data_IF_595615657735
#
_entry.id   IF_595615657735
#
_cell.length_a   1.000
_cell.length_b   1.000
_cell.length_c   1.000
_cell.angle_alpha   90.00
_cell.angle_beta   90.00
_cell.angle_gamma   90.00
#
_symmetry.space_group_name_H-M   'P 1'
#
loop_
_entity.id
_entity.type
_entity.pdbx_description
1 polymer ?
#
# COMPACT_ATOMS: atom_id res chain seq x y z
N UNK A 1 23.20 15.98 -16.04
CA UNK A 1 22.09 15.92 -16.09
C UNK A 1 21.23 17.35 -15.70
N UNK A 2 20.67 18.44 -16.39
CA UNK A 2 19.69 19.47 -15.39
C UNK A 2 18.80 19.00 -15.00
N UNK A 3 18.01 19.74 -13.96
CA UNK A 3 17.16 19.10 -13.36
C UNK A 3 16.02 19.04 -14.27
N UNK A 4 15.63 20.52 -15.31
CA UNK A 4 14.05 20.22 -15.94
C UNK A 4 14.37 18.86 -17.18
N UNK A 5 15.73 18.79 -17.37
CA UNK A 5 15.68 17.80 -18.06
C UNK A 5 15.77 16.35 -17.08
N UNK A 6 15.68 16.17 -16.41
CA UNK A 6 15.80 15.05 -15.68
C UNK A 6 14.33 14.62 -15.26
N UNK A 7 13.61 15.84 -14.69
CA UNK A 7 11.84 15.81 -14.52
C UNK A 7 11.08 15.12 -16.26
N UNK A 8 11.82 15.73 -17.09
CA UNK A 8 11.26 15.47 -18.54
C UNK A 8 11.39 13.98 -18.44
N UNK A 9 12.65 13.91 -18.77
CA UNK A 9 12.94 11.99 -19.09
C UNK A 9 12.01 11.42 -17.82
N UNK A 10 12.25 11.82 -16.35
CA UNK A 10 11.50 10.48 -15.42
C UNK A 10 9.92 10.34 -15.50
N UNK A 11 9.10 11.94 -16.57
CA UNK A 11 7.98 11.71 -16.08
C UNK A 11 7.08 10.25 -17.19
N UNK A 12 7.87 9.98 -18.04
CA UNK A 12 7.75 9.04 -18.71
C UNK A 12 7.69 7.70 -17.64
N UNK A 13 8.26 7.43 -16.71
CA UNK A 13 8.41 6.30 -16.10
C UNK A 13 7.79 6.20 -14.80
N UNK A 14 7.67 7.98 -14.28
CA UNK A 14 7.34 7.97 -12.76
C UNK A 14 5.92 9.28 -12.99
N UNK A 15 4.83 8.41 -12.40
CA UNK A 15 3.78 9.06 -12.00
C UNK A 15 4.26 10.18 -11.03
N UNK A 16 3.33 11.39 -11.53
CA UNK A 16 3.68 12.31 -10.69
C UNK A 16 4.69 13.00 -10.15
N UNK A 17 5.48 12.91 -11.53
CA UNK A 17 7.06 13.50 -10.37
C UNK A 17 7.16 15.08 -10.48
N UNK A 18 6.27 16.11 -10.88
CA UNK A 18 6.16 17.41 -10.49
C UNK A 18 5.88 17.32 -9.06
N UNK A 19 5.39 16.44 -7.91
CA UNK A 19 4.79 16.40 -7.07
C UNK A 19 6.26 16.19 -6.29
N UNK A 20 7.55 15.62 -6.16
CA UNK A 20 8.56 15.16 -5.90
C UNK A 20 9.38 15.82 -6.21
N UNK A 21 10.46 16.35 -4.44
CA UNK A 21 11.70 17.25 -4.25
C UNK A 21 12.60 17.15 -5.75
N UNK A 22 13.04 18.41 -5.66
CA UNK A 22 14.06 18.30 -6.79
C UNK A 22 16.01 17.36 -6.31
N UNK A 23 15.60 17.52 -5.38
CA UNK A 23 16.46 16.65 -4.37
C UNK A 23 16.97 15.12 -4.90
N UNK A 24 15.12 14.77 -4.11
CA UNK A 24 15.03 13.15 -5.20
C UNK A 24 14.70 12.82 -6.58
N UNK A 25 14.35 14.01 -7.41
CA UNK A 25 14.59 13.77 -8.65
C UNK A 25 15.75 13.69 -8.96
N UNK A 26 16.97 14.64 -8.37
CA UNK A 26 18.22 14.36 -9.37
C UNK A 26 19.11 13.20 -8.44
N UNK A 27 18.73 12.44 -7.83
CA UNK A 27 19.43 11.20 -6.67
C UNK A 27 18.53 9.90 -7.44
N UNK A 28 17.05 10.22 -8.19
CA UNK A 28 16.56 9.48 -8.93
C UNK A 28 17.11 9.56 -10.19
N UNK A 29 17.10 10.12 -11.11
CA UNK A 29 17.69 10.52 -12.57
C UNK A 29 19.17 9.47 -12.32
N UNK A 30 20.00 10.40 -11.59
CA UNK A 30 21.71 9.83 -11.34
C UNK A 30 21.76 8.04 -11.17
N UNK A 31 20.40 7.68 -10.83
CA UNK A 31 20.54 5.59 -10.21
C UNK A 31 19.96 4.84 -11.44
N UNK A 32 18.55 5.76 -11.62
CA UNK A 32 17.22 4.66 -11.99
C UNK A 32 17.46 5.20 -13.20
N UNK A 33 17.51 6.32 -14.09
CA UNK A 33 16.90 6.37 -15.23
C UNK A 33 17.59 5.32 -16.39
N UNK A 34 18.67 5.31 -16.38
CA UNK A 34 19.72 4.70 -17.00
C UNK A 34 19.16 3.07 -17.50
N UNK A 35 18.87 2.75 -16.26
CA UNK A 35 17.81 1.37 -15.77
C UNK A 35 16.53 1.11 -16.57
N UNK A 36 16.03 2.43 -16.02
CA UNK A 36 14.49 2.38 -17.04
C UNK A 36 14.23 2.47 -18.32
N UNK A 37 15.40 3.20 -19.06
CA UNK A 37 15.59 3.51 -20.69
C UNK A 37 15.82 1.90 -20.93
N UNK A 38 16.59 1.25 -20.33
CA UNK A 38 17.23 -0.44 -20.29
C UNK A 38 16.04 -1.18 -20.70
N UNK A 39 15.17 -1.38 -19.46
CA UNK A 39 13.75 -1.54 -19.00
C UNK A 39 13.15 -1.40 -19.94
N UNK A 40 12.75 -0.35 -20.28
CA UNK A 40 11.79 0.37 -21.43
C UNK A 40 12.17 -0.72 -23.14
N UNK A 41 13.64 -0.55 -23.53
CA UNK A 41 13.94 -1.46 -24.30
C UNK A 41 13.42 -2.50 -24.65
N UNK A 42 13.73 -3.55 -23.38
CA UNK A 42 12.98 -4.45 -22.87
C UNK A 42 12.11 -5.16 -22.98
N UNK A 43 10.89 -3.88 -23.31
CA UNK A 43 9.82 -4.40 -23.24
C UNK A 43 8.79 -4.10 -21.90
N UNK A 44 9.73 -4.00 -20.73
CA UNK A 44 9.35 -3.92 -18.90
C UNK A 44 9.40 -2.79 -18.59
N UNK A 45 7.89 -2.28 -18.25
CA UNK A 45 7.43 -1.75 -17.40
C UNK A 45 8.26 -1.01 -16.03
N UNK A 46 8.46 0.04 -15.44
CA UNK A 46 8.73 0.61 -14.45
C UNK A 46 7.66 -0.01 -13.36
N UNK A 47 7.67 -0.42 -12.05
CA UNK A 47 6.90 -0.82 -11.49
C UNK A 47 6.56 -0.10 -10.11
N UNK A 48 4.96 -0.16 -9.44
CA UNK A 48 5.01 0.68 -8.15
C UNK A 48 4.16 -0.32 -7.22
N UNK A 49 4.10 0.02 -6.25
CA UNK A 49 3.30 -0.95 -5.03
C UNK A 49 3.72 -2.17 -4.84
N UNK A 50 3.49 -3.19 -4.48
CA UNK A 50 3.92 -4.40 -3.77
C UNK A 50 4.67 -5.43 -4.65
N UNK A 51 6.27 -5.52 -3.63
CA UNK A 51 7.05 -6.43 -4.15
C UNK A 51 6.68 -8.02 -4.33
N UNK A 52 6.91 -8.14 -5.52
CA UNK A 52 6.92 -9.72 -6.16
C UNK A 52 8.10 -10.71 -5.10
N UNK A 53 7.41 -12.31 -4.82
CA UNK A 53 8.67 -13.31 -4.38
C UNK A 53 10.17 -12.96 -5.26
N UNK A 54 10.00 -13.26 -6.71
CA UNK A 54 10.75 -12.74 -7.93
C UNK A 54 11.53 -11.56 -7.42
N UNK A 55 11.04 -10.45 -7.09
CA UNK A 55 11.87 -9.47 -6.78
C UNK A 55 12.68 -9.14 -5.29
N UNK A 56 11.88 -9.89 -4.71
CA UNK A 56 12.44 -9.91 -3.10
C UNK A 56 13.77 -11.51 -2.93
N UNK A 57 13.60 -11.75 -3.83
CA UNK A 57 14.82 -13.12 -3.93
C UNK A 57 15.90 -12.33 -4.65
N UNK A 58 15.62 -11.32 -5.59
CA UNK A 58 16.65 -10.41 -6.33
C UNK A 58 17.40 -9.49 -5.45
N UNK A 59 16.79 -9.12 -4.65
CA UNK A 59 16.98 -8.05 -3.76
C UNK A 59 18.17 -8.70 -2.23
N UNK A 60 17.77 -10.38 -2.09
CA UNK A 60 18.50 -11.18 -1.23
C UNK A 60 19.54 -11.30 -1.77
N UNK A 61 20.16 -11.26 -3.70
CA UNK A 61 21.07 -12.20 -4.41
C UNK A 61 22.08 -10.80 -4.41
N UNK A 62 21.36 -9.94 -4.67
CA UNK A 62 21.73 -8.09 -5.08
C UNK A 62 22.94 -8.09 -3.72
N UNK A 63 21.93 -8.59 -2.10
CA UNK A 63 22.56 -7.95 -1.50
C UNK A 63 24.02 -9.20 -1.16
N UNK A 64 23.67 -10.00 -1.12
CA UNK A 64 24.38 -10.86 -0.51
C UNK A 64 26.01 -10.86 -2.05
N UNK A 65 25.46 -10.84 -2.93
CA UNK A 65 27.00 -10.25 -4.09
C UNK A 65 27.17 -9.40 -3.04
N UNK A 66 26.60 -7.99 -3.25
CA UNK A 66 27.76 -6.49 -1.99
C UNK A 66 28.46 -6.92 -1.10
N UNK A 67 28.32 -8.07 -0.30
CA UNK A 67 28.61 -8.38 0.89
C UNK A 67 29.80 -9.50 0.56
N UNK A 68 29.19 -10.20 -0.24
CA UNK A 68 30.63 -10.80 -0.78
C UNK A 68 31.88 -10.02 -1.98
N UNK A 69 31.23 -9.05 -2.32
CA UNK A 69 33.00 -8.12 -2.78
C UNK A 69 33.15 -6.92 -1.55
N UNK A 70 32.49 -6.61 -0.59
CA UNK A 70 33.20 -5.36 -0.11
C UNK A 70 33.48 -6.14 1.43
N UNK A 71 33.31 -7.47 1.36
CA UNK A 71 34.01 -8.12 2.71
C UNK A 71 32.89 -7.78 4.14
N UNK A 72 32.28 -7.09 4.15
CA UNK A 72 31.19 -6.65 5.33
C UNK A 72 30.27 -7.81 5.68
N UNK A 73 30.26 -8.16 7.07
CA UNK A 73 29.86 -9.40 7.41
C UNK A 73 28.71 -9.50 7.70
N UNK A 74 28.05 -8.33 7.69
CA UNK A 74 26.16 -8.71 7.76
C UNK A 74 25.04 -7.46 6.98
N UNK A 75 23.82 -8.42 6.18
CA UNK A 75 23.33 -7.28 5.47
C UNK A 75 22.61 -6.10 6.68
N UNK A 76 22.54 -6.08 7.64
CA UNK A 76 22.52 -5.26 8.79
C UNK A 76 23.36 -3.86 9.38
N UNK A 77 24.68 -4.37 8.72
CA UNK A 77 25.66 -3.31 8.95
C UNK A 77 25.30 -2.40 7.79
N UNK A 78 24.92 -3.32 6.58
CA UNK A 78 25.11 -2.43 5.26
C UNK A 78 23.57 -1.70 5.27
N UNK A 79 23.04 -2.24 5.73
CA UNK A 79 21.11 -1.43 6.12
C UNK A 79 21.47 -0.37 6.81
N UNK A 80 21.79 -0.78 7.74
CA UNK A 80 21.24 0.06 9.36
C UNK A 80 22.77 0.42 9.86
N UNK A 81 23.54 1.12 9.07
CA UNK A 81 24.96 1.48 9.49
C UNK A 81 25.09 2.58 10.79
N UNK A 82 23.77 2.87 11.18
CA UNK A 82 23.58 3.81 12.53
C UNK A 82 23.65 2.88 13.65
N UNK A 83 23.37 1.56 13.87
CA UNK A 83 23.38 0.80 14.72
C UNK A 83 24.94 0.11 15.24
N UNK A 84 25.81 0.69 14.30
CA UNK A 84 27.46 0.55 13.87
C UNK A 84 28.18 1.62 14.02
N UNK A 85 28.48 2.94 14.67
CA UNK A 85 28.91 3.73 15.18
C UNK A 85 30.43 4.26 14.81
N UNK A 86 30.88 2.71 15.28
CA UNK A 86 32.19 2.73 15.03
C UNK A 86 33.18 2.45 13.86
N UNK A 87 31.87 1.32 13.07
CA UNK A 87 32.59 1.14 11.84
C UNK A 87 31.82 1.76 10.57
N UNK A 88 30.70 2.94 10.84
CA UNK A 88 29.97 3.59 10.12
C UNK A 88 30.06 4.49 8.92
N UNK A 89 31.25 4.81 9.02
CA UNK A 89 32.49 6.20 8.08
C UNK A 89 32.89 4.74 7.40
N UNK A 90 33.70 3.64 7.83
CA UNK A 90 34.07 2.74 7.21
C UNK A 90 33.07 2.07 5.68
N UNK A 91 31.84 1.65 6.10
CA UNK A 91 30.94 1.58 5.74
C UNK A 91 30.36 2.20 4.74
N UNK A 92 30.04 3.54 5.01
CA UNK A 92 29.99 4.89 4.05
C UNK A 92 30.53 4.88 3.07
N UNK A 93 32.05 4.87 3.28
CA UNK A 93 32.56 4.80 2.21
C UNK A 93 32.67 3.57 1.01
N UNK A 94 32.55 3.01 1.49
CA UNK A 94 32.40 1.39 0.82
C UNK A 94 31.03 1.21 -0.01
N UNK A 95 30.09 2.01 0.46
CA UNK A 95 28.56 2.21 -0.08
C UNK A 95 28.88 3.12 -1.11
N UNK A 96 29.64 3.97 -1.43
CA UNK A 96 30.01 5.28 -2.24
C UNK A 96 30.72 4.90 -3.23
N UNK A 97 31.80 3.86 -2.51
CA UNK A 97 32.83 3.49 -4.07
C UNK A 97 32.39 2.52 -4.88
N UNK A 98 31.39 1.47 -4.02
CA UNK A 98 30.79 0.14 -5.00
C UNK A 98 29.58 0.77 -5.31
N UNK A 99 29.04 2.07 -5.26
CA UNK A 99 27.81 2.36 -5.70
C UNK A 99 26.84 1.29 -5.57
N UNK A 100 26.60 1.00 -3.71
CA UNK A 100 25.86 -0.05 -3.39
C UNK A 100 23.94 0.45 -3.87
N UNK A 101 23.53 1.45 -4.25
CA UNK A 101 22.33 1.95 -4.40
C UNK A 101 22.18 1.40 -5.90
N UNK A 102 23.15 0.96 -7.06
CA UNK A 102 22.82 0.81 -8.09
C UNK A 102 22.89 -0.87 -7.72
N UNK A 103 23.93 -1.00 -7.28
CA UNK A 103 23.89 -2.75 -7.22
C UNK A 103 22.68 -3.26 -6.64
N UNK A 104 22.50 -2.97 -5.49
CA UNK A 104 21.01 -3.53 -5.03
C UNK A 104 19.95 -3.30 -5.64
N UNK A 105 19.87 -2.26 -6.67
CA UNK A 105 18.78 -1.97 -7.84
C UNK A 105 18.78 -2.30 -9.11
N UNK A 106 20.08 -3.83 -9.39
CA UNK A 106 20.46 -4.06 -10.18
C UNK A 106 18.79 -5.45 -10.62
N UNK A 107 18.85 -5.46 -11.83
CA UNK A 107 17.50 -6.44 -12.43
C UNK A 107 16.07 -6.20 -11.70
N UNK A 108 15.86 -5.19 -10.86
CA UNK A 108 14.45 -4.88 -10.29
C UNK A 108 13.89 -3.27 -11.08
N UNK A 109 12.99 -3.66 -11.80
CA UNK A 109 12.21 -2.66 -12.30
C UNK A 109 11.25 -0.99 -11.66
N UNK A 110 12.14 -1.09 -10.51
CA UNK A 110 11.54 0.15 -9.34
C UNK A 110 12.41 0.97 -9.44
N UNK A 111 12.29 2.03 -8.83
CA UNK A 111 13.19 2.70 -8.25
C UNK A 111 13.58 2.43 -7.20
N UNK A 112 15.15 2.94 -6.95
CA UNK A 112 16.10 2.37 -5.73
C UNK A 112 15.54 2.84 -4.80
N UNK A 113 15.05 4.01 -4.46
CA UNK A 113 14.82 3.88 -2.79
C UNK A 113 13.85 3.06 -2.21
N UNK A 114 12.84 2.57 -3.28
CA UNK A 114 11.75 1.81 -2.89
C UNK A 114 12.09 0.65 -2.58
N UNK A 115 13.20 -0.09 -3.55
CA UNK A 115 14.02 -1.25 -3.29
C UNK A 115 15.14 -1.18 -2.28
N UNK A 116 15.55 -0.10 -1.76
CA UNK A 116 16.19 -0.04 -0.53
C UNK A 116 15.73 -0.35 1.01
N UNK A 117 14.54 0.37 0.46
CA UNK A 117 12.93 0.71 2.09
C UNK A 117 12.72 -0.83 1.83
N UNK A 118 12.74 -2.18 1.00
CA UNK A 118 11.92 -2.63 0.95
C UNK A 118 13.52 -4.33 1.85
N UNK A 119 14.15 -4.04 1.02
CA UNK A 119 15.37 -4.26 2.06
C UNK A 119 15.56 -4.33 3.23
N UNK A 120 15.60 -3.13 3.82
CA UNK A 120 15.41 -2.35 5.25
C UNK A 120 14.41 -3.66 5.50
N UNK A 121 13.25 -3.50 5.40
CA UNK A 121 12.36 -4.29 5.51
C UNK A 121 12.62 -6.09 5.95
N UNK A 122 13.09 -6.48 4.94
CA UNK A 122 14.10 -7.81 4.37
C UNK A 122 14.64 -7.97 5.56
N UNK A 123 15.78 -7.37 5.82
CA UNK A 123 16.34 -7.64 6.28
C UNK A 123 16.90 -6.92 8.30
N UNK A 124 15.75 -6.27 8.57
CA UNK A 124 15.55 -5.80 10.06
C UNK A 124 15.49 -7.00 10.63
N UNK A 125 16.48 -7.74 11.65
CA UNK A 125 16.14 -8.27 12.49
C UNK A 125 14.82 -8.06 13.77
N UNK A 126 14.53 -6.52 14.09
CA UNK A 126 13.91 -6.09 14.75
C UNK A 126 12.24 -6.96 14.26
N UNK A 127 12.28 -6.63 12.63
CA UNK A 127 10.42 -7.15 12.09
C UNK A 127 10.18 -8.40 12.30
N UNK A 128 8.64 -8.90 12.13
CA UNK A 128 8.25 -9.65 12.53
C UNK A 128 8.04 -10.12 13.79
N UNK A 129 8.12 -9.51 14.97
CA UNK A 129 7.75 -9.83 16.44
C UNK A 129 6.72 -10.17 17.34
N UNK A 130 5.67 -10.52 15.89
CA UNK A 130 4.44 -10.59 16.28
C UNK A 130 3.38 -9.32 16.93
N UNK A 131 2.70 -9.86 17.54
CA UNK A 131 1.34 -8.67 18.05
C UNK A 131 2.13 -8.19 19.21
N UNK A 132 1.66 -7.11 19.74
CA UNK A 132 2.26 -6.32 20.68
C UNK A 132 1.43 -6.81 22.06
N UNK A 133 1.74 -7.47 23.01
CA UNK A 133 1.60 -7.59 24.15
C UNK A 133 1.03 -5.87 25.29
N UNK A 134 0.42 -6.17 26.19
CA UNK A 134 -0.22 -5.58 27.01
C UNK A 134 1.49 -4.79 27.70
N UNK A 135 2.11 -5.18 28.11
CA UNK A 135 3.02 -4.43 28.80
C UNK A 135 3.89 -4.04 27.55
N UNK A 136 4.22 -4.37 26.36
CA UNK A 136 4.93 -4.16 25.46
C UNK A 136 4.46 -2.51 24.84
N UNK A 137 2.72 -2.35 25.03
CA UNK A 137 1.74 -1.03 24.60
C UNK A 137 2.30 -0.60 26.17
N UNK A 138 2.49 -0.49 27.12
CA UNK A 138 2.59 0.11 28.50
C UNK A 138 4.23 0.79 28.29
N UNK A 139 5.19 0.03 27.77
CA UNK A 139 6.51 0.44 27.97
C UNK A 139 6.65 1.89 26.46
N UNK A 140 6.11 1.16 25.74
CA UNK A 140 5.79 1.74 24.60
C UNK A 140 5.42 3.27 24.93
N UNK A 141 4.19 3.23 25.72
CA UNK A 141 3.85 5.06 26.16
C UNK A 141 4.76 5.78 26.88
N UNK A 142 5.81 4.76 27.87
CA UNK A 142 6.77 5.18 28.52
C UNK A 142 7.43 6.20 27.64
N UNK A 143 7.82 5.20 26.84
CA UNK A 143 9.34 5.42 25.93
C UNK A 143 9.18 6.52 25.31
N UNK A 144 7.64 6.53 24.68
CA UNK A 144 7.39 8.01 24.12
C UNK A 144 7.06 9.31 24.91
N UNK A 145 6.83 9.32 25.97
CA UNK A 145 6.63 10.16 27.20
C UNK A 145 8.56 10.82 27.36
N UNK A 146 9.08 9.68 27.16
CA UNK A 146 10.85 10.30 27.53
C UNK A 146 11.41 10.61 26.60
N UNK A 147 11.20 10.62 25.17
CA UNK A 147 12.08 10.84 24.12
C UNK A 147 10.88 10.77 23.16
N UNK A 148 9.52 11.74 23.24
CA UNK A 148 8.99 11.67 22.19
C UNK A 148 8.75 11.21 21.33
N UNK A 149 8.93 11.66 19.75
CA UNK A 149 8.91 11.31 18.42
C UNK A 149 9.96 10.49 18.06
N UNK A 150 11.30 10.33 18.89
CA UNK A 150 12.53 10.03 18.46
C UNK A 150 12.27 7.98 18.30
N UNK A 151 12.02 7.86 17.35
CA UNK A 151 11.43 6.16 17.01
C UNK A 151 12.80 5.56 16.86
N UNK A 152 13.56 5.78 15.94
CA UNK A 152 14.55 5.46 16.07
C UNK A 152 15.29 4.91 17.84
N UNK A 153 15.36 5.28 18.55
CA UNK A 153 15.55 5.16 19.97
C UNK A 153 14.49 4.46 20.54
N UNK A 154 13.29 4.73 20.49
CA UNK A 154 12.22 3.54 21.28
C UNK A 154 12.08 2.64 20.39
N UNK A 155 12.78 2.43 18.97
CA UNK A 155 12.71 0.90 18.21
C UNK A 155 14.11 0.02 18.88
N UNK A 156 14.94 0.61 19.64
CA UNK A 156 16.42 0.24 19.85
C UNK A 156 15.78 -0.75 21.32
N UNK A 157 15.13 0.29 22.60
CA UNK A 157 15.01 0.21 23.49
C UNK A 157 13.59 -1.24 23.18
N UNK A 158 12.42 -0.96 22.25
CA UNK A 158 11.35 -2.37 22.47
C UNK A 158 12.12 -3.63 21.23
N UNK A 159 13.18 -3.30 20.64
CA UNK A 159 13.37 -4.04 20.02
C UNK A 159 12.30 -5.20 18.58
N UNK A 160 11.77 -3.90 18.22
CA UNK A 160 10.92 -3.89 17.23
C UNK A 160 11.43 -2.65 16.47
N UNK A 161 10.90 -3.19 15.24
CA UNK A 161 11.78 -2.25 14.20
C UNK A 161 10.69 -0.79 14.27
N UNK A 162 11.38 0.67 13.61
CA UNK A 162 10.71 1.90 13.79
C UNK A 162 9.34 2.32 13.35
N UNK A 163 9.31 1.39 12.49
CA UNK A 163 7.76 1.78 11.36
C UNK A 163 6.44 1.23 12.02
N UNK A 164 7.42 -0.46 13.04
CA UNK A 164 6.27 -0.78 14.03
C UNK A 164 5.91 -0.19 14.72
N UNK A 165 6.67 0.42 15.69
CA UNK A 165 6.80 1.05 16.88
C UNK A 165 5.86 2.16 17.04
N UNK A 166 6.32 3.09 16.19
CA UNK A 166 5.62 4.38 15.01
C UNK A 166 3.97 3.98 14.92
N UNK A 167 3.53 2.88 14.17
CA UNK A 167 2.64 2.58 14.04
C UNK A 167 1.43 1.84 14.93
N UNK A 168 2.25 1.70 15.67
CA UNK A 168 1.66 1.01 17.45
C UNK A 168 1.30 2.37 18.15
N UNK A 169 2.27 3.35 18.23
CA UNK A 169 1.60 4.36 19.17
C UNK A 169 0.76 5.05 18.42
N UNK A 170 0.38 5.29 17.27
CA UNK A 170 -0.36 5.89 16.28
C UNK A 170 -1.60 5.28 16.52
N UNK A 171 -2.04 3.83 16.72
CA UNK A 171 -3.19 3.36 17.22
C UNK A 171 -3.55 3.99 18.76
N UNK A 172 -2.57 3.59 19.85
CA UNK A 172 -2.75 3.62 21.29
C UNK A 172 -2.46 4.46 22.03
N UNK A 173 -2.35 5.88 21.01
CA UNK A 173 -1.34 7.10 21.71
C UNK A 173 -3.43 7.74 22.08
N UNK A 174 -4.68 7.37 21.95
CA UNK A 174 -5.54 7.78 22.58
C UNK A 174 -6.66 6.75 22.52
N UNK A 175 -7.49 6.93 23.91
CA UNK A 175 -8.65 6.13 24.41
C UNK A 175 -9.79 5.97 23.30
N UNK A 176 -8.93 4.66 22.46
CA UNK A 176 -10.03 4.27 21.56
C UNK A 176 -10.91 2.96 21.57
N UNK A 177 -12.31 3.33 21.32
CA UNK A 177 -12.79 2.08 21.59
C UNK A 177 -13.08 1.22 19.98
N UNK A 178 -12.67 0.06 20.80
CA UNK A 178 -12.90 -1.58 20.36
C UNK A 178 -13.73 -2.22 20.35
N UNK A 179 -14.87 -2.51 19.48
CA UNK A 179 -16.02 -2.85 19.28
C UNK A 179 -16.95 -2.60 18.70
N UNK A 180 -18.38 -2.87 18.52
CA UNK A 180 -19.50 -2.51 17.62
C UNK A 180 -19.29 -0.90 17.45
N UNK A 181 -19.63 -0.62 15.87
CA UNK A 181 -19.69 0.88 15.89
C UNK A 181 -21.17 1.65 16.52
N UNK A 182 -21.30 2.33 17.35
CA UNK A 182 -22.68 2.85 17.73
C UNK A 182 -23.45 3.71 16.65
N UNK A 183 -24.62 4.28 16.41
CA UNK A 183 -25.45 5.01 15.30
C UNK A 183 -24.57 6.40 15.35
N UNK A 184 -24.49 6.95 16.66
CA UNK A 184 -23.76 8.37 17.12
C UNK A 184 -22.33 8.12 16.40
N UNK A 185 -21.49 7.42 16.37
CA UNK A 185 -20.22 7.47 15.96
C UNK A 185 -20.17 7.10 14.42
N UNK A 186 -21.37 6.19 13.94
CA UNK A 186 -21.63 6.31 12.47
C UNK A 186 -22.05 7.60 12.13
N UNK A 187 -22.59 8.45 12.25
CA UNK A 187 -23.52 9.86 12.02
C UNK A 187 -21.71 10.97 12.25
N UNK A 188 -20.87 10.76 13.15
CA UNK A 188 -19.75 11.52 13.37
C UNK A 188 -18.89 11.30 12.11
N UNK A 189 -18.85 9.69 11.72
CA UNK A 189 -17.85 9.54 10.63
C UNK A 189 -18.61 10.02 9.22
N UNK A 190 -19.68 9.90 9.48
CA UNK A 190 -20.28 10.72 7.83
C UNK A 190 -20.10 11.99 7.62
N UNK A 191 -20.62 12.54 8.96
CA UNK A 191 -20.06 14.50 8.64
C UNK A 191 -18.79 14.76 8.54
N UNK A 192 -17.68 14.32 9.26
CA UNK A 192 -16.44 14.08 9.03
C UNK A 192 -15.84 14.37 7.68
N UNK A 193 -16.51 13.02 7.01
CA UNK A 193 -16.39 12.81 5.71
C UNK A 193 -16.81 13.83 4.76
N UNK A 194 -18.13 13.88 4.91
CA UNK A 194 -18.73 15.23 4.34
C UNK A 194 -18.00 16.32 4.03
N UNK A 195 -17.80 16.98 5.21
CA UNK A 195 -17.18 17.92 5.58
C UNK A 195 -15.92 18.02 4.84
N UNK A 196 -15.07 17.18 4.95
CA UNK A 196 -13.87 16.57 3.94
C UNK A 196 -13.45 16.83 2.53
N UNK A 197 -14.94 16.32 2.14
CA UNK A 197 -15.37 16.47 0.67
C UNK A 197 -15.48 17.42 0.28
N UNK A 198 -16.55 18.63 0.87
CA UNK A 198 -16.68 19.93 0.87
C UNK A 198 -15.81 20.97 0.97
N UNK A 199 -14.56 20.51 1.47
CA UNK A 199 -13.32 21.34 1.80
C UNK A 199 -12.25 20.92 0.56
N UNK A 200 -12.76 19.93 0.15
CA UNK A 200 -11.58 19.29 -1.31
C UNK A 200 -12.33 20.11 -2.79
N UNK A 201 -13.66 19.67 -2.68
CA UNK A 201 -14.50 20.81 -3.91
C UNK A 201 -14.29 21.87 -4.13
N UNK A 202 -14.37 22.25 -2.72
CA UNK A 202 -14.41 24.18 -2.53
C UNK A 202 -12.83 24.51 -3.03
N UNK A 203 -11.43 23.77 -2.89
CA UNK A 203 -10.26 23.85 -2.99
C UNK A 203 -9.94 23.45 -4.38
N UNK A 204 -10.29 22.47 -5.48
CA UNK A 204 -10.19 22.10 -6.66
C UNK A 204 -10.78 23.00 -7.71
N UNK A 205 -12.14 23.77 -7.56
CA UNK A 205 -12.84 23.83 -8.61
C UNK A 205 -13.02 25.45 -7.98
N UNK A 206 -12.63 26.75 -8.33
CA UNK A 206 -12.51 28.34 -8.18
C UNK A 206 -13.15 28.75 -9.05
N UNK A 207 -13.39 27.58 -9.96
CA UNK A 207 -14.36 28.32 -11.20
C UNK A 207 -15.67 27.91 -11.61
N UNK A 208 -15.89 26.76 -10.68
CA UNK A 208 -17.90 26.69 -10.95
C UNK A 208 -18.71 26.90 -9.65
N UNK A 209 -18.10 28.11 -9.01
CA UNK A 209 -19.04 28.35 -7.30
C UNK A 209 -20.79 28.77 -7.63
N UNK A 210 -21.18 29.18 -8.94
CA UNK A 210 -22.42 29.59 -8.76
C UNK A 210 -22.99 28.57 -9.21
N UNK A 211 -23.05 27.34 -8.99
CA UNK A 211 -23.70 26.22 -9.45
C UNK A 211 -24.40 25.86 -8.25
N UNK A 212 -23.91 25.52 -7.66
CA UNK A 212 -24.30 24.69 -6.14
C UNK A 212 -25.15 24.82 -4.79
N UNK A 213 -25.21 26.11 -5.06
CA UNK A 213 -26.12 26.63 -3.95
C UNK A 213 -27.45 26.85 -4.21
N UNK A 214 -28.04 26.03 -5.49
CA UNK A 214 -29.61 25.68 -5.95
C UNK A 214 -29.80 24.27 -6.09
N UNK A 215 -29.60 23.15 -6.29
CA UNK A 215 -29.76 21.72 -6.07
C UNK A 215 -29.81 21.00 -4.93
N UNK A 216 -30.97 20.79 -4.30
CA UNK A 216 -31.27 20.01 -3.35
C UNK A 216 -30.91 18.69 -3.54
N UNK A 217 -29.45 18.55 -4.32
CA UNK A 217 -28.88 17.20 -4.82
C UNK A 217 -27.92 17.11 -3.65
N UNK A 218 -27.79 15.73 -2.86
CA UNK A 218 -27.37 15.53 -1.59
C UNK A 218 -25.69 15.24 -2.59
N UNK A 219 -24.61 15.35 -1.67
CA UNK A 219 -23.50 15.60 -2.54
C UNK A 219 -22.97 14.23 -2.38
N UNK A 220 -23.20 13.14 -2.69
CA UNK A 220 -23.25 11.51 -2.03
C UNK A 220 -23.61 10.98 -3.37
N UNK A 221 -24.21 12.12 -4.93
CA UNK A 221 -24.81 11.09 -6.15
C UNK A 221 -23.30 10.73 -6.50
N UNK A 222 -22.16 11.70 -6.56
CA UNK A 222 -20.86 11.13 -7.41
C UNK A 222 -20.40 10.00 -6.87
N UNK A 223 -20.40 8.70 -7.46
CA UNK A 223 -20.13 7.72 -7.36
C UNK A 223 -18.16 7.53 -7.16
N UNK A 224 -17.25 8.53 -8.44
CA UNK A 224 -16.07 8.59 -8.44
C UNK A 224 -15.57 9.16 -7.40
N UNK A 225 -16.23 10.23 -6.49
CA UNK A 225 -15.95 11.30 -6.09
C UNK A 225 -15.60 10.66 -4.26
N UNK A 226 -16.27 9.45 -4.15
CA UNK A 226 -16.96 8.89 -2.58
C UNK A 226 -15.19 7.85 -2.74
N UNK A 227 -14.67 7.64 -4.02
CA UNK A 227 -14.05 6.75 -3.99
C UNK A 227 -12.19 7.19 -4.09
N UNK A 228 -12.03 8.52 -3.66
CA UNK A 228 -10.87 9.40 -3.47
C UNK A 228 -10.21 9.52 -2.20
N UNK A 229 -8.84 9.84 -2.57
CA UNK A 229 -7.87 9.53 -1.39
C UNK A 229 -8.69 11.31 0.07
N UNK A 230 -8.57 10.32 1.05
CA UNK A 230 -9.45 11.04 2.14
C UNK A 230 -8.48 11.31 3.15
N UNK A 231 -8.19 12.25 3.64
CA UNK A 231 -7.12 12.82 4.75
C UNK A 231 -7.98 11.97 6.38
N UNK A 232 -7.48 10.42 6.12
CA UNK A 232 -8.13 10.03 7.29
C UNK A 232 -7.69 10.18 8.72
N UNK A 233 -6.19 10.77 9.05
CA UNK A 233 -5.83 11.52 10.43
C UNK A 233 -6.57 12.75 10.95
N UNK A 234 -6.95 13.95 9.90
CA UNK A 234 -8.24 14.71 10.15
C UNK A 234 -9.62 14.31 10.19
N UNK A 235 -10.21 13.15 9.40
CA UNK A 235 -11.29 12.40 9.83
C UNK A 235 -11.07 11.73 11.73
N UNK A 236 -10.13 11.19 11.90
CA UNK A 236 -10.05 10.53 13.31
C UNK A 236 -9.85 11.87 14.14
N UNK A 237 -9.67 12.61 13.99
CA UNK A 237 -9.83 13.83 14.97
C UNK A 237 -10.94 14.19 15.12
N UNK A 238 -11.56 14.26 13.84
CA UNK A 238 -13.24 14.74 14.16
C UNK A 238 -13.72 13.47 14.99
N UNK A 239 -14.10 12.49 14.51
CA UNK A 239 -15.01 11.21 15.40
C UNK A 239 -14.52 11.04 16.53
N UNK A 240 -12.87 11.20 17.11
CA UNK A 240 -12.82 11.19 18.05
C UNK A 240 -13.06 9.80 19.03
N UNK A 241 -13.39 9.45 18.77
CA UNK A 241 -13.72 7.75 19.38
C UNK A 241 -13.09 6.53 18.76
N UNK A 242 -12.55 6.82 17.19
CA UNK A 242 -12.02 5.57 16.64
C UNK A 242 -10.88 6.15 16.20
N UNK A 243 -9.89 5.18 15.54
CA UNK A 243 -8.36 5.24 14.70
C UNK A 243 -8.65 5.39 13.66
N UNK A 244 -7.73 6.20 12.61
CA UNK A 244 -8.13 6.61 11.49
C UNK A 244 -8.41 5.17 10.61
N UNK A 245 -7.68 4.24 10.66
CA UNK A 245 -7.87 3.13 10.38
C UNK A 245 -9.23 2.29 10.89
N UNK A 246 -9.86 2.16 11.49
CA UNK A 246 -11.18 1.61 11.98
C UNK A 246 -12.43 2.63 11.39
N UNK A 247 -11.99 4.12 11.13
CA UNK A 247 -12.68 5.21 10.63
C UNK A 247 -12.92 4.75 8.79
N UNK A 248 -11.38 4.48 7.89
CA UNK A 248 -11.58 4.38 7.32
C UNK A 248 -12.21 2.86 6.57
N UNK A 249 -12.11 1.61 7.50
CA UNK A 249 -12.91 0.27 6.67
C UNK A 249 -14.17 0.57 7.24
N UNK A 250 -14.91 1.16 8.35
CA UNK A 250 -16.09 1.42 8.26
C UNK A 250 -16.63 2.08 7.45
N UNK A 251 -16.05 3.56 6.47
CA UNK A 251 -16.39 3.98 5.52
C UNK A 251 -16.46 3.11 4.30
N UNK A 252 -15.56 2.75 4.51
CA UNK A 252 -15.73 1.31 2.96
C UNK A 252 -16.48 0.57 2.79
N UNK A 253 -17.03 0.23 4.39
CA UNK A 253 -18.32 -0.82 4.34
C UNK A 253 -19.72 -0.16 4.18
N UNK A 254 -19.63 0.93 4.88
CA UNK A 254 -20.95 2.14 4.71
C UNK A 254 -20.78 2.30 2.86
N UNK A 255 -20.07 2.68 1.99
CA UNK A 255 -19.65 2.51 0.82
C UNK A 255 -20.18 1.19 0.03
N UNK A 256 -19.68 0.50 0.39
CA UNK A 256 -20.18 -1.47 -0.20
C UNK A 256 -21.81 -1.58 -0.13
N UNK A 257 -22.00 -1.22 1.15
CA UNK A 257 -23.87 -1.15 1.49
C UNK A 257 -24.42 -0.36 0.14
N UNK A 258 -23.91 1.06 0.54
CA UNK A 258 -25.08 2.01 -0.43
C UNK A 258 -24.44 1.50 -1.86
N UNK A 259 -23.84 1.08 -2.63
CA UNK A 259 -23.78 0.53 -3.79
C UNK A 259 -24.55 -0.58 -4.06
N UNK A 260 -24.43 -1.40 -2.83
CA UNK A 260 -25.39 -2.63 -3.47
C UNK A 260 -26.81 -2.64 -3.15
N UNK A 261 -27.14 -1.34 -2.52
CA UNK A 261 -28.80 -0.92 -1.96
C UNK A 261 -29.84 -0.83 -3.26
N UNK A 262 -29.12 -0.85 -4.26
CA UNK A 262 -30.22 -0.78 -5.77
C UNK A 262 -30.79 -1.84 -6.24
N UNK A 263 -30.33 -2.87 -5.78
CA UNK A 263 -30.54 -4.50 -6.45
C UNK A 263 -31.20 -5.45 -5.46
N UNK A 264 -32.13 -5.85 -5.13
CA UNK A 264 -32.50 -6.86 -4.22
C UNK A 264 -32.57 -8.18 -4.57
N UNK A 265 -33.75 -8.11 -6.03
CA UNK A 265 -33.86 -9.81 -6.89
C UNK A 265 -32.63 -9.85 -7.58
N UNK A 266 -32.17 -8.92 -8.63
CA UNK A 266 -30.71 -9.13 -9.49
C UNK A 266 -29.51 -9.26 -8.50
N UNK A 267 -29.58 -9.22 -7.23
CA UNK A 267 -28.70 -9.14 -6.83
C UNK A 267 -27.75 -10.77 -6.25
N UNK A 268 -28.11 -11.75 -6.30
CA UNK A 268 -27.72 -12.84 -6.66
C UNK A 268 -26.98 -13.52 -7.56
N UNK A 269 -28.00 -13.27 -8.86
CA UNK A 269 -27.51 -13.59 -10.01
C UNK A 269 -26.50 -12.43 -10.15
N UNK A 270 -26.23 -10.97 -10.24
CA UNK A 270 -25.44 -10.31 -10.49
C UNK A 270 -24.29 -10.61 -9.43
N UNK A 271 -24.16 -10.90 -8.24
CA UNK A 271 -23.15 -11.34 -7.44
C UNK A 271 -22.33 -12.77 -7.95
N UNK A 272 -23.27 -14.08 -8.22
CA UNK A 272 -22.56 -14.76 -8.95
C UNK A 272 -21.88 -14.54 -10.29
N UNK A 273 -22.82 -13.73 -11.28
CA UNK A 273 -21.59 -12.99 -12.45
C UNK A 273 -20.62 -12.24 -12.20
N UNK A 274 -20.37 -11.24 -11.14
CA UNK A 274 -19.50 -10.54 -10.66
C UNK A 274 -18.23 -11.59 -10.10
N UNK A 275 -18.52 -12.88 -10.11
CA UNK A 275 -17.56 -14.10 -9.04
C UNK A 275 -17.18 -14.42 -10.63
N UNK A 276 -18.01 -14.66 -11.58
CA UNK A 276 -17.65 -15.20 -12.45
C UNK A 276 -16.56 -14.73 -13.39
N UNK A 277 -17.20 -13.04 -13.80
CA UNK A 277 -16.49 -11.69 -14.02
C UNK A 277 -14.98 -11.84 -13.45
N UNK A 278 -14.92 -11.90 -12.84
CA UNK A 278 -13.69 -11.43 -11.53
C UNK A 278 -12.44 -13.31 -11.60
N UNK A 279 -13.18 -14.13 -11.86
CA UNK A 279 -12.04 -15.19 -11.96
C UNK A 279 -11.34 -14.96 -13.35
N UNK A 280 -12.41 -15.10 -14.56
CA UNK A 280 -11.94 -15.27 -15.90
C UNK A 280 -11.30 -13.75 -15.88
N UNK A 281 -11.17 -12.83 -15.41
CA UNK A 281 -10.61 -11.77 -16.05
C UNK A 281 -9.34 -11.95 -15.33
N UNK A 282 -9.43 -12.53 -14.19
CA UNK A 282 -8.17 -12.79 -12.83
C UNK A 282 -7.33 -13.87 -14.28
N UNK A 283 -7.81 -15.28 -14.16
CA UNK A 283 -6.91 -15.93 -14.97
C UNK A 283 -6.03 -15.84 -17.05
N UNK A 284 -6.61 -14.63 -17.15
CA UNK A 284 -6.85 -14.16 -18.90
C UNK A 284 -5.40 -12.70 -18.50
N UNK A 285 -5.37 -12.68 -17.18
CA UNK A 285 -4.03 -11.74 -17.20
C UNK A 285 -3.14 -12.49 -16.69
N UNK A 286 -2.81 -13.71 -16.80
CA UNK A 286 -2.11 -15.05 -16.76
C UNK A 286 -0.42 -14.07 -15.72
N UNK A 287 -1.06 -13.71 -14.22
CA UNK A 287 -0.32 -13.00 -13.51
C UNK A 287 0.02 -14.13 -12.72
N UNK A 288 1.39 -14.35 -11.78
CA UNK A 288 1.55 -15.29 -11.28
C UNK A 288 1.90 -15.19 -9.70
N UNK A 289 1.77 -13.53 -9.72
CA UNK A 289 1.97 -13.01 -8.09
C UNK A 289 0.68 -12.47 -7.91
N UNK A 290 -0.04 -12.57 -7.06
CA UNK A 290 -1.20 -11.80 -6.28
C UNK A 290 -1.13 -9.58 -6.66
N UNK A 291 -0.06 -9.15 -6.17
CA UNK A 291 0.94 -8.21 -6.73
C UNK A 291 0.88 -7.24 -7.63
N UNK A 292 0.76 -8.18 -8.88
CA UNK A 292 0.82 -8.04 -10.23
C UNK A 292 -0.57 -7.62 -10.76
N UNK A 293 -1.80 -7.86 -9.99
CA UNK A 293 -2.90 -7.55 -10.72
C UNK A 293 -3.17 -6.55 -11.18
N UNK A 294 -3.44 -6.13 -12.21
CA UNK A 294 -4.53 -5.07 -12.12
C UNK A 294 -5.82 -4.85 -12.03
N UNK A 295 -5.86 -4.41 -10.66
CA UNK A 295 -7.04 -4.22 -9.70
C UNK A 295 -8.14 -3.12 -10.53
N UNK A 296 -7.53 -2.30 -11.00
CA UNK A 296 -8.45 -0.83 -11.62
C UNK A 296 -9.26 -1.20 -13.12
N UNK A 297 -8.56 -2.63 -13.67
CA UNK A 297 -9.17 -2.90 -14.13
C UNK A 297 -10.49 -4.09 -14.27
N UNK A 298 -9.87 -4.58 -12.83
CA UNK A 298 -10.83 -5.42 -12.39
C UNK A 298 -12.37 -4.69 -12.03
N UNK A 299 -11.39 -3.22 -11.65
CA UNK A 299 -12.78 -2.42 -10.48
C UNK A 299 -13.82 -1.83 -11.74
N UNK A 300 -13.36 -1.68 -13.06
CA UNK A 300 -13.91 -1.48 -13.98
C UNK A 300 -14.60 -2.76 -14.74
N UNK A 301 -14.69 -3.52 -15.12
CA UNK A 301 -14.96 -4.29 -15.31
C UNK A 301 -16.36 -5.35 -14.26
N UNK A 302 -15.75 -4.45 -12.97
CA UNK A 302 -17.00 -5.14 -12.21
C UNK A 302 -18.33 -3.90 -11.42
N UNK A 303 -18.43 -3.01 -12.82
CA UNK A 303 -19.40 -1.68 -12.37
C UNK A 303 -18.70 -0.99 -11.56
N UNK A 304 -17.33 -0.42 -12.16
CA UNK A 304 -16.72 0.45 -10.77
C UNK A 304 -16.67 0.03 -9.50
N UNK A 305 -16.61 -0.39 -9.19
CA UNK A 305 -16.31 -1.07 -7.73
C UNK A 305 -14.75 -0.65 -6.93
N UNK A 306 -14.79 0.05 -6.07
CA UNK A 306 -13.46 0.88 -5.88
C UNK A 306 -12.58 -0.69 -5.09
N UNK A 307 -11.54 -0.71 -5.71
CA UNK A 307 -10.13 -1.70 -5.35
C UNK A 307 -10.04 -2.26 -4.09
N UNK A 308 -10.36 -1.91 -3.11
CA UNK A 308 -10.32 -2.62 -1.97
C UNK A 308 -11.60 -3.43 -1.39
N UNK A 309 -12.67 -3.22 -1.94
CA UNK A 309 -13.89 -4.00 -2.21
C UNK A 309 -14.17 -5.10 -3.40
N UNK A 310 -12.98 -4.91 -4.49
CA UNK A 310 -13.26 -5.89 -5.53
C UNK A 310 -11.87 -6.97 -4.72
N UNK A 311 -10.90 -6.84 -4.26
CA UNK A 311 -9.42 -7.41 -3.57
C UNK A 311 -10.77 -7.97 -2.20
N UNK A 312 -11.74 -7.89 -1.64
CA UNK A 312 -12.12 -8.40 -0.55
C UNK A 312 -13.27 -9.16 -0.85
N UNK A 313 -13.70 -9.19 -2.40
CA UNK A 313 -14.41 -10.25 -2.80
C UNK A 313 -13.77 -10.94 -3.11
N UNK A 314 -12.12 -11.06 -4.43
CA UNK A 314 -11.28 -12.50 -4.04
C UNK A 314 -10.82 -12.58 -2.97
N UNK A 315 -10.69 -11.94 -1.77
CA UNK A 315 -10.35 -12.84 -0.71
C UNK A 315 -11.18 -13.46 -0.11
N UNK A 316 -12.60 -13.13 0.13
CA UNK A 316 -13.54 -14.17 0.55
C UNK A 316 -13.94 -15.31 -0.52
N UNK A 317 -13.50 -15.44 -1.42
CA UNK A 317 -14.18 -15.92 -2.76
C UNK A 317 -12.60 -17.09 -2.33
N UNK A 318 -11.88 -16.42 -2.23
CA UNK A 318 -10.50 -17.47 -2.84
C UNK A 318 -10.52 -18.49 -1.03
N UNK A 319 -10.64 -17.94 0.01
CA UNK A 319 -10.82 -18.56 1.52
C UNK A 319 -12.19 -19.37 1.74
N UNK A 320 -13.60 -18.74 1.23
CA UNK A 320 -14.61 -19.81 1.15
C UNK A 320 -14.52 -21.34 -0.06
N UNK A 321 -13.87 -20.93 -0.74
CA UNK A 321 -13.96 -22.09 -2.27
C UNK A 321 -12.52 -22.84 -2.14
N UNK A 322 -11.40 -22.52 -1.61
CA UNK A 322 -10.48 -23.04 -2.23
C UNK A 322 -9.56 -24.05 -1.13
N UNK A 323 -9.91 -24.90 -0.78
CA UNK A 323 -9.64 -25.91 0.11
C UNK A 323 -8.04 -25.50 0.70
N UNK A 324 -7.64 -25.78 2.05
CA UNK A 324 -5.98 -25.58 1.75
C UNK A 324 -5.34 -24.55 1.33
N UNK A 325 -5.87 -23.12 0.93
CA UNK A 325 -5.37 -22.31 0.34
C UNK A 325 -4.47 -21.60 0.57
N UNK A 326 -3.97 -21.75 2.02
CA UNK A 326 -2.87 -21.29 2.44
C UNK A 326 -1.45 -21.83 2.06
N UNK A 327 -1.52 -23.49 1.73
CA UNK A 327 -0.09 -23.99 0.64
C UNK A 327 -0.20 -23.96 -0.70
N UNK A 328 -0.98 -22.69 -1.21
CA UNK A 328 -1.24 -22.93 -2.73
C UNK A 328 -0.66 -21.79 -2.98
N UNK A 329 0.39 -21.77 -3.87
CA UNK A 329 0.29 -20.63 -5.16
C UNK A 329 -0.41 -19.88 -5.51
N UNK A 330 -0.53 -18.53 -5.82
CA UNK A 330 -1.42 -17.98 -6.46
C UNK A 330 -1.81 -18.79 -7.83
N UNK A 331 -1.16 -18.73 -8.72
CA UNK A 331 -1.59 -19.87 -10.05
C UNK A 331 -2.60 -21.02 -9.63
N UNK A 332 -2.08 -21.82 -8.64
CA UNK A 332 -2.50 -22.76 -7.91
C UNK A 332 -4.07 -22.43 -7.45
N UNK A 333 -4.13 -21.24 -6.56
CA UNK A 333 -5.61 -21.09 -6.50
C UNK A 333 -6.47 -20.74 -7.59
N UNK A 334 -5.61 -19.84 -8.92
CA UNK A 334 -6.47 -19.55 -9.90
C UNK A 334 -7.30 -20.60 -10.95
N UNK A 335 -6.12 -21.51 -10.94
CA UNK A 335 -6.20 -22.68 -11.73
C UNK A 335 -7.36 -23.55 -10.59
N UNK A 336 -7.53 -24.05 -9.64
CA UNK A 336 -8.50 -24.64 -8.74
C UNK A 336 -10.06 -23.58 -9.06
N UNK A 337 -9.93 -22.51 -9.10
CA UNK A 337 -10.88 -21.52 -9.16
C UNK A 337 -11.77 -21.98 -10.56
N UNK A 338 -10.99 -21.78 -11.80
CA UNK A 338 -11.02 -21.91 -12.77
C UNK A 338 -11.82 -23.34 -13.01
N UNK A 339 -11.01 -24.34 -12.39
CA UNK A 339 -11.31 -26.24 -12.98
C UNK A 339 -12.39 -26.55 -12.07
N UNK A 340 -12.70 -25.73 -10.78
CA UNK A 340 -13.66 -26.39 -10.17
C UNK A 340 -14.88 -25.69 -9.70
N UNK A 341 -14.97 -23.89 -9.48
CA UNK A 341 -15.48 -22.88 -9.36
C UNK A 341 -16.18 -22.14 -10.45
N UNK A 342 -15.61 -22.21 -11.53
CA UNK A 342 -16.52 -21.38 -12.59
C UNK A 342 -17.42 -22.02 -13.38
N UNK A 343 -16.59 -23.27 -13.60
CA UNK A 343 -18.16 -24.21 -13.94
C UNK A 343 -19.39 -23.94 -13.00
N UNK A 344 -18.94 -24.33 -11.62
CA UNK A 344 -20.35 -24.80 -10.54
C UNK A 344 -21.05 -22.83 -10.71
N UNK A 345 -20.09 -21.98 -10.85
CA UNK A 345 -20.77 -20.47 -11.16
C UNK A 345 -21.62 -20.40 -12.21
N UNK A 346 -21.39 -20.94 -13.22
CA UNK A 346 -22.11 -20.65 -14.44
C UNK A 346 -22.98 -21.66 -14.63
N UNK A 347 -23.27 -22.65 -14.27
CA UNK A 347 -24.55 -23.78 -14.13
C UNK A 347 -25.20 -23.34 -13.14
N UNK A 348 -25.32 -22.33 -12.05
CA UNK A 348 -26.21 -21.64 -11.08
C UNK A 348 -26.44 -20.28 -11.39
N UNK A 349 -25.80 -19.80 -12.50
CA UNK A 349 -26.71 -18.92 -13.12
C UNK A 349 -27.71 -18.73 -14.36
#
# INVERSE_FOLDING_TARGET
LDLDTAKQELAEFIPHVKNISDSSIRKMAGRDLARFKEFKKQGIAVRFGRFTQKENEQIRRNVAEFLSLTGIESAEKVLFTWRFPEEREAIQRLKAEQRFCEKISEGIPRPWRLIYYRARKIFDPNNYKGRYTQEEKEKLKKYHAMHGNDWKKISELMSRSNLSVAMKFSEIKSAVNYGPWTREEIQKLKLAVKEVMKRKLEMEDASCVSSLEQSNEDPWVDREKLCQQLPWTEIETKVGSRFWRQCKQKWNSILAKKMSKGQESERETQALQNKITLIKRLYEMKVEDPNEVNWEELSEALGNLPKAIVQGQFYRLKVSSVPLWQRKTFCEIMDFLVEHKLPEFEEKL
#
